data_IF_964375422149
#
_entry.id   IF_964375422149
#
_cell.length_a   1.000
_cell.length_b   1.000
_cell.length_c   1.000
_cell.angle_alpha   90.00
_cell.angle_beta   90.00
_cell.angle_gamma   90.00
#
_symmetry.space_group_name_H-M   'P 1'
#
loop_
_entity.id
_entity.type
_entity.pdbx_description
1 polymer ?
#
# COMPACT_ATOMS: atom_id res chain seq x y z
N UNK A 1 6.70 -8.20 7.94
CA UNK A 1 7.93 -8.50 9.11
C UNK A 1 9.06 -9.01 8.36
N UNK A 2 9.91 -8.84 8.65
CA UNK A 2 11.46 -9.13 8.18
C UNK A 2 11.94 -9.76 9.49
N UNK A 3 12.16 -11.29 8.90
CA UNK A 3 12.33 -12.02 10.01
C UNK A 3 13.47 -12.46 10.33
N UNK A 4 14.58 -12.66 9.18
CA UNK A 4 16.23 -12.68 9.53
C UNK A 4 16.63 -11.97 7.96
N UNK A 5 18.04 -11.81 8.41
CA UNK A 5 18.74 -12.06 6.55
C UNK A 5 19.41 -10.20 6.34
N UNK A 6 20.01 -10.39 5.25
CA UNK A 6 20.52 -9.19 4.91
C UNK A 6 19.84 -8.23 4.62
N UNK A 7 19.96 -6.91 4.58
CA UNK A 7 19.17 -6.09 4.77
C UNK A 7 18.00 -5.30 3.03
N UNK A 8 17.16 -5.15 3.47
CA UNK A 8 16.29 -4.84 2.21
C UNK A 8 16.16 -3.59 2.12
N UNK A 9 15.74 -2.91 1.13
CA UNK A 9 16.36 -1.71 0.23
C UNK A 9 14.81 -1.42 -0.09
N UNK A 10 13.93 -0.23 -0.22
CA UNK A 10 12.60 -0.03 -0.78
C UNK A 10 12.25 1.18 -1.11
N UNK A 11 12.07 1.36 -2.07
CA UNK A 11 11.84 2.83 -3.00
C UNK A 11 9.99 2.88 -2.74
N UNK A 12 9.42 3.83 -1.97
CA UNK A 12 7.81 4.12 -1.79
C UNK A 12 7.95 5.16 -2.83
N UNK A 13 6.37 4.87 -3.67
CA UNK A 13 6.18 6.90 -3.98
C UNK A 13 4.60 6.41 -3.27
N UNK A 14 4.63 7.58 -2.80
CA UNK A 14 3.10 7.81 -2.14
C UNK A 14 1.58 8.01 -3.09
N UNK A 15 1.04 7.60 -2.90
CA UNK A 15 -0.58 7.45 -3.90
C UNK A 15 -0.75 8.64 -4.91
N UNK A 16 -0.58 9.70 -4.22
CA UNK A 16 -0.90 10.77 -4.29
C UNK A 16 0.22 11.46 -6.18
N UNK A 17 1.29 10.38 -6.40
CA UNK A 17 2.43 10.75 -7.10
C UNK A 17 1.82 10.34 -8.51
N UNK A 18 1.41 8.39 -7.75
CA UNK A 18 0.75 7.37 -8.84
C UNK A 18 0.28 8.02 -10.61
N UNK A 19 -0.29 8.35 -10.67
CA UNK A 19 -0.71 9.43 -11.48
C UNK A 19 0.02 10.24 -12.61
N UNK A 20 0.94 10.50 -11.71
CA UNK A 20 1.67 11.63 -12.69
C UNK A 20 3.09 10.58 -13.24
N UNK A 21 3.81 9.36 -12.21
CA UNK A 21 4.11 7.90 -12.45
C UNK A 21 4.00 7.53 -13.25
N UNK A 22 2.12 7.42 -13.78
CA UNK A 22 1.42 6.16 -14.53
C UNK A 22 1.69 7.28 -16.09
N UNK A 23 1.73 8.41 -16.07
CA UNK A 23 1.86 9.36 -17.72
C UNK A 23 3.38 9.31 -18.33
N UNK A 24 4.13 9.45 -17.07
CA UNK A 24 5.48 9.60 -17.44
C UNK A 24 5.69 8.43 -18.08
N UNK A 25 5.54 7.02 -17.42
CA UNK A 25 6.19 5.42 -18.16
C UNK A 25 4.98 5.50 -18.88
N UNK A 26 3.91 5.54 -19.21
CA UNK A 26 2.99 5.70 -20.61
C UNK A 26 3.73 6.54 -21.62
N UNK A 27 4.19 7.24 -21.53
CA UNK A 27 4.55 8.22 -22.35
C UNK A 27 5.96 7.60 -22.85
N UNK A 28 6.64 6.85 -22.23
CA UNK A 28 7.72 6.22 -23.13
C UNK A 28 7.72 4.98 -23.53
N UNK A 29 6.90 4.09 -22.76
CA UNK A 29 5.71 3.00 -23.58
C UNK A 29 4.05 2.59 -23.29
N UNK A 30 3.67 3.01 -24.46
CA UNK A 30 2.22 3.21 -23.92
C UNK A 30 1.54 1.24 -23.61
N UNK A 31 2.22 0.64 -23.31
CA UNK A 31 2.26 -0.67 -23.06
C UNK A 31 2.31 -1.10 -21.68
N UNK A 32 3.20 -0.14 -21.30
CA UNK A 32 3.58 -0.33 -19.57
C UNK A 32 2.32 0.28 -18.87
N UNK A 33 2.46 -0.90 -17.85
CA UNK A 33 1.25 -0.53 -16.79
C UNK A 33 1.97 -0.78 -15.62
N UNK A 34 1.52 0.26 -14.69
CA UNK A 34 1.64 0.02 -13.12
C UNK A 34 1.07 -0.76 -12.53
N UNK A 35 -0.11 -1.16 -13.19
CA UNK A 35 -1.17 -1.95 -12.47
C UNK A 35 -0.62 -3.49 -12.46
N UNK A 36 0.49 -3.86 -13.17
CA UNK A 36 1.03 -5.68 -13.22
C UNK A 36 2.21 -5.92 -12.33
N UNK A 37 2.72 -4.40 -11.83
CA UNK A 37 4.16 -4.56 -10.83
C UNK A 37 5.06 -5.44 -11.42
N UNK A 38 5.18 -5.78 -12.96
CA UNK A 38 6.46 -6.52 -13.71
C UNK A 38 7.62 -5.43 -13.79
N UNK A 39 7.22 -3.75 -13.43
CA UNK A 39 7.98 -2.85 -13.76
C UNK A 39 8.91 -2.21 -12.82
N UNK A 40 10.49 -3.01 -13.60
CA UNK A 40 11.58 -2.09 -12.60
C UNK A 40 11.93 -0.42 -12.74
N UNK A 41 11.53 0.60 -12.22
CA UNK A 41 11.90 1.69 -12.73
C UNK A 41 13.20 2.18 -11.63
N UNK A 42 14.24 2.65 -12.69
CA UNK A 42 15.27 3.00 -11.96
C UNK A 42 14.83 4.66 -11.29
N UNK A 43 15.36 4.62 -9.83
CA UNK A 43 14.88 5.85 -9.25
C UNK A 43 15.49 7.61 -10.07
N UNK A 44 16.33 7.48 -10.72
CA UNK A 44 16.63 8.36 -10.95
C UNK A 44 15.79 8.74 -12.45
N UNK A 45 15.05 8.04 -12.39
CA UNK A 45 13.50 8.40 -13.41
C UNK A 45 12.69 9.04 -12.64
N UNK A 46 12.51 8.99 -11.43
CA UNK A 46 11.78 9.69 -10.50
C UNK A 46 12.45 10.90 -10.52
N UNK A 47 13.81 11.63 -9.82
CA UNK A 47 14.49 12.40 -9.39
C UNK A 47 14.47 13.70 -11.10
N UNK A 48 14.60 12.56 -12.31
CA UNK A 48 14.33 13.57 -13.56
C UNK A 48 12.82 13.86 -13.75
N UNK A 49 11.75 13.62 -13.32
CA UNK A 49 10.52 13.66 -13.70
C UNK A 49 9.88 14.75 -12.01
N UNK A 50 11.15 14.53 -11.10
CA UNK A 50 10.39 15.43 -10.05
C UNK A 50 9.24 14.75 -9.33
N UNK A 51 9.10 13.13 -9.36
CA UNK A 51 8.27 12.37 -9.03
C UNK A 51 8.86 12.42 -7.16
N UNK A 52 8.12 12.93 -6.41
CA UNK A 52 8.46 12.34 -5.13
C UNK A 52 8.40 10.53 -4.38
N UNK A 53 9.60 10.58 -3.91
CA UNK A 53 9.26 9.04 -3.16
C UNK A 53 10.45 8.98 -1.77
N UNK A 54 10.06 8.41 -1.30
CA UNK A 54 10.88 7.54 0.15
C UNK A 54 11.73 6.38 -0.17
N UNK A 55 12.97 6.48 0.40
CA UNK A 55 14.29 5.46 0.53
C UNK A 55 13.90 5.10 1.75
N UNK A 56 13.83 3.52 2.12
CA UNK A 56 14.59 3.08 3.38
C UNK A 56 15.01 1.84 2.88
N UNK A 57 15.81 1.78 4.21
CA UNK A 57 16.23 0.36 4.71
C UNK A 57 15.49 0.00 5.83
N UNK A 58 15.28 -1.65 5.65
CA UNK A 58 14.44 -2.40 6.47
C UNK A 58 15.47 -3.25 7.12
N UNK A 59 15.85 -3.50 8.17
CA UNK A 59 16.35 -4.42 8.98
C UNK A 59 15.70 -5.57 9.65
N UNK A 60 16.32 -6.72 9.96
CA UNK A 60 16.13 -7.81 10.47
C UNK A 60 14.96 -7.18 11.76
N UNK A 61 13.92 -8.04 12.08
CA UNK A 61 13.10 -7.57 12.90
C UNK A 61 12.66 -6.03 13.30
N UNK A 62 12.21 -6.01 11.37
CA UNK A 62 11.72 -4.50 11.63
C UNK A 62 10.27 -4.58 11.23
N UNK A 63 9.63 -3.67 10.72
CA UNK A 63 7.87 -4.03 9.91
C UNK A 63 8.22 -2.45 9.00
N UNK A 64 8.30 -2.79 7.83
CA UNK A 64 6.98 -1.78 7.06
C UNK A 64 6.08 -1.58 6.94
N UNK A 65 5.12 -0.67 6.96
CA UNK A 65 3.46 -0.47 6.60
C UNK A 65 3.19 0.39 5.93
N UNK A 66 2.64 -0.04 4.57
CA UNK A 66 2.55 0.88 3.49
C UNK A 66 1.02 1.02 2.99
N UNK A 67 0.82 2.68 2.90
CA UNK A 67 -0.69 3.32 2.92
C UNK A 67 -0.84 2.82 1.96
N UNK A 68 -2.27 2.70 1.99
CA UNK A 68 -3.44 2.58 0.80
C UNK A 68 -3.18 3.40 -0.53
N UNK A 69 -2.92 2.54 -1.63
CA UNK A 69 -2.18 3.09 -3.08
C UNK A 69 -0.99 3.46 -2.93
N UNK A 70 -0.14 3.42 -2.42
CA UNK A 70 1.12 3.88 -2.42
C UNK A 70 2.24 2.88 -3.42
N UNK A 71 2.86 2.83 -4.36
CA UNK A 71 3.70 2.02 -5.04
C UNK A 71 4.68 1.63 -4.44
N UNK A 72 5.05 0.30 -4.14
CA UNK A 72 6.33 -0.17 -3.60
C UNK A 72 7.59 -0.62 -4.51
N UNK A 73 9.09 -0.76 -4.89
CA UNK A 73 9.75 -1.84 -5.16
C UNK A 73 10.97 -1.93 -4.08
N UNK A 74 11.27 -2.86 -3.68
CA UNK A 74 12.36 -3.32 -2.52
C UNK A 74 13.13 -4.44 -3.22
N UNK A 75 14.60 -4.39 -2.81
CA UNK A 75 15.29 -5.52 -3.47
C UNK A 75 16.35 -5.85 -1.82
N UNK A 76 16.71 -6.99 -2.27
CA UNK A 76 17.76 -7.31 -0.86
C UNK A 76 19.36 -7.75 -1.53
N UNK A 77 20.40 -7.70 -0.94
CA UNK A 77 21.59 -7.89 -1.65
C UNK A 77 21.76 -9.77 -1.19
N UNK A 78 21.53 -10.17 -0.52
CA UNK A 78 21.94 -11.53 -0.81
C UNK A 78 20.35 -12.84 0.18
N UNK A 79 20.38 -13.45 0.37
CA UNK A 79 19.14 -14.22 1.40
C UNK A 79 18.25 -13.56 2.13
N UNK A 80 17.20 -13.65 2.58
CA UNK A 80 16.02 -13.08 3.25
C UNK A 80 14.67 -13.89 3.99
N UNK A 81 14.76 -13.86 4.89
CA UNK A 81 13.14 -14.69 5.47
C UNK A 81 11.99 -13.08 5.54
N UNK A 82 11.06 -13.21 4.98
CA UNK A 82 10.22 -12.10 5.04
C UNK A 82 8.74 -12.98 5.48
N UNK A 83 7.75 -12.55 5.65
CA UNK A 83 6.76 -12.46 5.74
C UNK A 83 5.51 -10.94 5.32
N UNK A 84 4.86 -11.15 4.65
CA UNK A 84 3.80 -10.18 4.47
C UNK A 84 2.38 -10.29 4.47
N UNK A 85 1.53 -9.40 4.96
CA UNK A 85 -0.04 -9.73 4.67
C UNK A 85 -0.52 -8.45 4.11
N UNK A 86 -1.81 -8.50 4.11
CA UNK A 86 -2.49 -7.31 3.53
C UNK A 86 -3.48 -7.47 4.35
N UNK A 87 -3.89 -6.28 4.71
CA UNK A 87 -4.70 -5.33 5.80
C UNK A 87 -5.42 -4.03 5.40
N UNK A 88 -6.40 -4.20 6.31
CA UNK A 88 -7.74 -2.74 5.43
C UNK A 88 -8.30 -2.26 6.70
N UNK A 89 -7.96 -0.79 6.81
CA UNK A 89 -8.62 -0.20 7.96
C UNK A 89 -9.70 0.62 7.03
N UNK A 90 -10.96 1.01 8.63
CA UNK A 90 -12.13 0.99 7.57
C UNK A 90 -11.80 2.71 6.65
N UNK A 91 -10.92 2.96 6.51
CA UNK A 91 -10.59 4.31 5.65
C UNK A 91 -9.88 4.25 4.36
N UNK A 92 -9.17 2.64 4.23
CA UNK A 92 -9.02 1.77 3.27
C UNK A 92 -10.36 2.06 1.85
N UNK A 93 -11.62 1.86 2.50
CA UNK A 93 -12.92 2.04 1.53
C UNK A 93 -12.91 3.09 0.69
N UNK A 94 -13.27 4.64 1.54
CA UNK A 94 -12.59 5.87 1.18
C UNK A 94 -11.57 5.88 0.33
N UNK A 95 -10.08 5.34 0.98
CA UNK A 95 -8.85 6.30 -0.26
C UNK A 95 -8.41 4.64 -0.79
N UNK A 96 -8.40 3.49 -0.68
CA UNK A 96 -8.32 2.62 -1.19
C UNK A 96 -9.13 1.68 -2.95
N UNK A 97 -10.17 1.62 -1.86
CA UNK A 97 -11.37 1.23 -3.01
C UNK A 97 -11.88 1.82 -3.88
N UNK A 98 -12.14 3.18 -3.80
CA UNK A 98 -12.38 4.32 -4.39
C UNK A 98 -11.37 4.64 -5.66
N UNK A 99 -10.25 4.80 -5.08
CA UNK A 99 -9.12 4.76 -6.01
C UNK A 99 -8.75 3.92 -6.98
N UNK A 100 -9.35 2.70 -6.55
CA UNK A 100 -8.91 1.36 -7.83
C UNK A 100 -9.68 1.36 -9.05
N UNK A 101 -11.21 2.12 -8.47
CA UNK A 101 -11.97 1.67 -9.30
C UNK A 101 -11.72 3.30 -10.75
N UNK A 102 -10.65 4.20 -10.35
CA UNK A 102 -10.50 5.43 -11.20
C UNK A 102 -9.39 5.15 -12.06
N UNK A 103 -7.94 4.06 -11.81
CA UNK A 103 -7.25 3.90 -12.72
C UNK A 103 -7.16 2.37 -13.15
N UNK A 104 -8.42 1.99 -13.77
CA UNK A 104 -7.98 0.63 -14.14
C UNK A 104 -6.96 -0.27 -15.33
N UNK A 105 -6.20 -1.04 -14.81
CA UNK A 105 -5.41 -1.25 -16.09
C UNK A 105 -6.19 -1.57 -17.56
N UNK A 106 -5.85 -0.39 -18.36
CA UNK A 106 -6.39 -0.25 -19.27
C UNK A 106 -6.05 -1.65 -20.50
N UNK A 107 -5.20 -1.95 -20.17
CA UNK A 107 -4.14 -3.12 -21.10
C UNK A 107 -5.19 -4.45 -21.22
N UNK A 108 -6.72 -4.61 -20.88
CA UNK A 108 -7.10 -5.45 -21.09
C UNK A 108 -8.69 -5.03 -21.73
N UNK A 109 -8.71 -5.15 -23.08
CA UNK A 109 -10.04 -4.72 -23.59
C UNK A 109 -10.92 -5.55 -24.03
N UNK A 110 -9.77 -7.02 -24.23
CA UNK A 110 -10.41 -8.29 -24.27
C UNK A 110 -11.26 -8.84 -23.19
N UNK A 111 -10.69 -8.80 -21.76
CA UNK A 111 -10.32 -10.08 -21.29
C UNK A 111 -11.52 -9.36 -19.86
N UNK A 112 -12.63 -10.48 -19.58
CA UNK A 112 -14.09 -10.51 -18.35
C UNK A 112 -12.74 -10.91 -17.34
N UNK A 113 -12.24 -9.68 -16.91
CA UNK A 113 -12.06 -9.93 -15.14
C UNK A 113 -12.87 -8.89 -14.69
N UNK A 114 -14.08 -8.66 -14.38
CA UNK A 114 -14.26 -7.63 -13.55
C UNK A 114 -14.24 -8.00 -12.09
N UNK A 115 -13.24 -7.15 -11.34
CA UNK A 115 -12.45 -7.20 -9.90
C UNK A 115 -13.71 -7.52 -9.42
N UNK A 116 -13.58 -8.66 -8.70
CA UNK A 116 -14.44 -9.14 -7.78
C UNK A 116 -14.63 -7.93 -7.30
N UNK A 117 -15.95 -6.88 -6.95
CA UNK A 117 -16.19 -5.86 -6.38
C UNK A 117 -16.69 -6.57 -4.58
N UNK A 118 -16.16 -6.48 -4.22
CA UNK A 118 -16.33 -6.87 -2.50
C UNK A 118 -17.50 -5.17 -2.23
N UNK A 119 -18.55 -6.65 -1.70
CA UNK A 119 -19.80 -5.76 -1.10
C UNK A 119 -19.29 -4.22 -0.01
N UNK A 120 -18.93 -3.11 -0.98
CA UNK A 120 -18.38 -2.33 0.58
C UNK A 120 -19.83 -1.49 1.44
N UNK A 121 -20.99 -2.44 0.90
CA UNK A 121 -22.25 -2.07 1.98
C UNK A 121 -22.26 -2.35 3.05
N UNK A 122 -21.33 -3.72 2.72
CA UNK A 122 -21.15 -4.33 4.20
C UNK A 122 -20.69 -3.71 5.52
N UNK A 123 -19.65 -2.74 4.98
CA UNK A 123 -18.86 -1.74 5.70
C UNK A 123 -19.22 -0.59 6.16
N UNK A 124 -20.88 -0.99 6.62
CA UNK A 124 -21.14 0.72 7.17
C UNK A 124 -20.58 1.07 8.50
N UNK A 125 -20.48 2.73 8.44
CA UNK A 125 -19.37 3.33 9.61
C UNK A 125 -20.03 2.76 10.72
N UNK A 126 -21.42 2.60 11.16
CA UNK A 126 -22.20 1.71 11.95
C UNK A 126 -21.78 0.28 12.40
N UNK A 127 -21.26 0.01 11.48
CA UNK A 127 -20.67 -1.88 11.91
C UNK A 127 -19.20 -1.96 12.30
N UNK A 128 -18.90 -0.53 11.32
CA UNK A 128 -17.20 -0.85 11.76
C UNK A 128 -17.30 -0.29 13.16
N UNK A 129 -17.77 0.38 13.77
CA UNK A 129 -17.94 1.39 15.06
C UNK A 129 -18.32 0.48 16.23
N UNK A 130 -19.23 -0.10 16.04
CA UNK A 130 -19.81 -1.70 16.70
C UNK A 130 -18.50 -2.00 16.67
N UNK A 131 -17.56 -2.74 15.58
CA UNK A 131 -16.12 -3.84 16.04
C UNK A 131 -15.73 -2.99 16.76
N UNK A 132 -14.98 -1.79 16.47
CA UNK A 132 -14.35 -1.24 17.63
C UNK A 132 -14.48 -1.24 18.78
N UNK A 133 -15.46 -0.53 19.02
CA UNK A 133 -16.21 -0.45 20.19
C UNK A 133 -16.42 -1.79 21.19
N UNK A 134 -16.64 -3.21 20.28
CA UNK A 134 -16.75 -4.30 21.06
C UNK A 134 -15.72 -5.40 21.06
N UNK A 135 -14.27 -5.09 19.94
CA UNK A 135 -13.21 -5.52 20.32
C UNK A 135 -12.11 -4.93 20.14
N UNK A 136 -12.11 -3.90 19.91
CA UNK A 136 -10.63 -2.59 19.86
C UNK A 136 -10.64 -1.77 21.12
N UNK A 137 -11.78 -1.10 21.77
CA UNK A 137 -11.81 -0.99 22.53
C UNK A 137 -10.56 -1.49 23.92
N UNK A 138 -9.20 -1.79 24.12
CA UNK A 138 -8.77 -2.62 24.74
C UNK A 138 -8.79 -0.97 26.37
N UNK A 139 -9.44 -1.26 27.16
CA UNK A 139 -9.97 -0.61 28.32
C UNK A 139 -8.78 0.32 28.19
N UNK A 140 -8.96 1.52 28.44
CA UNK A 140 -8.24 2.78 29.64
C UNK A 140 -8.29 2.58 30.88
N UNK A 141 -8.07 1.22 31.47
CA UNK A 141 -8.12 0.51 32.75
C UNK A 141 -6.81 1.20 33.87
N UNK A 142 -6.32 1.92 33.67
CA UNK A 142 -5.11 2.28 34.19
C UNK A 142 -5.66 3.80 34.91
N UNK A 143 -6.12 4.29 35.09
CA UNK A 143 -6.35 5.57 35.48
C UNK A 143 -7.66 5.86 36.40
N UNK A 144 -7.67 5.31 37.49
CA UNK A 144 -8.69 5.63 39.20
C UNK A 144 -7.80 4.85 39.78
N UNK A 145 -6.91 4.64 40.97
CA UNK A 145 -7.28 5.81 41.98
C UNK A 145 -6.01 6.16 42.80
N UNK A 146 -4.94 7.23 42.87
CA UNK A 146 -4.29 7.38 43.96
C UNK A 146 -4.94 8.31 44.78
N UNK A 147 -5.69 8.30 45.76
CA UNK A 147 -6.17 8.92 46.51
C UNK A 147 -5.55 9.07 47.82
N UNK A 148 -5.15 10.63 48.22
CA UNK A 148 -4.23 10.20 49.58
C UNK A 148 -4.58 9.27 50.62
#
# INVERSE_FOLDING_TARGET
YHHQGSPRHWYIIPAYEREALRKIVQRQNSSNCLEHEELLIDPLIFDKYHIRYHRLVQYANELVVLSAGALAQSFTEDTSWIESVAFALPSWIQDGHANYRNSPCQCNINGFSLPQTIDVSLFKHELIQKYIDTYLNIVEDGKRSVTK
#
